data_IF_145927323669
#
_entry.id   IF_145927323669
#
_cell.length_a   1.000
_cell.length_b   1.000
_cell.length_c   1.000
_cell.angle_alpha   90.00
_cell.angle_beta   90.00
_cell.angle_gamma   90.00
#
_symmetry.space_group_name_H-M   'P 1'
#
loop_
_entity.id
_entity.type
_entity.pdbx_description
1 polymer ?
#
# COMPACT_ATOMS: atom_id res chain seq x y z
N UNK A 1 7.73 -3.24 -49.27
CA UNK A 1 6.32 -2.89 -48.18
C UNK A 1 6.07 -3.61 -46.91
N UNK A 2 6.79 -2.61 -45.50
CA UNK A 2 6.52 -3.09 -44.48
C UNK A 2 6.81 -1.63 -43.75
N UNK A 3 5.20 -1.96 -43.04
CA UNK A 3 4.69 -0.95 -42.15
C UNK A 3 5.39 -1.25 -40.81
N UNK A 4 5.80 -0.36 -39.99
CA UNK A 4 5.81 0.14 -38.63
C UNK A 4 4.94 0.27 -37.99
N UNK A 5 4.62 -0.02 -37.05
CA UNK A 5 3.20 0.14 -36.17
C UNK A 5 3.82 0.87 -34.82
N UNK A 6 3.65 2.40 -34.53
CA UNK A 6 3.87 2.70 -33.30
C UNK A 6 3.27 1.85 -31.73
N UNK A 7 3.67 1.68 -30.73
CA UNK A 7 3.02 1.21 -29.68
C UNK A 7 2.31 2.64 -28.93
N UNK A 8 0.35 2.37 -28.67
CA UNK A 8 -0.38 2.97 -28.42
C UNK A 8 0.21 3.97 -26.78
N UNK A 9 -0.16 4.79 -26.83
CA UNK A 9 -0.57 5.76 -25.51
C UNK A 9 -1.54 5.14 -24.19
N UNK A 10 -1.06 5.92 -23.29
CA UNK A 10 -1.16 5.34 -22.04
C UNK A 10 -2.91 5.73 -21.74
N UNK A 11 -3.75 4.99 -21.68
CA UNK A 11 -5.46 5.37 -21.61
C UNK A 11 -5.40 6.30 -20.21
N UNK A 12 -6.12 6.93 -20.14
CA UNK A 12 -6.68 8.10 -18.88
C UNK A 12 -7.58 7.46 -18.12
N UNK A 13 -8.56 6.86 -18.55
CA UNK A 13 -9.38 6.28 -18.38
C UNK A 13 -9.25 4.84 -16.96
N UNK A 14 -8.11 4.31 -17.07
CA UNK A 14 -7.27 3.58 -16.44
C UNK A 14 -7.17 4.23 -14.93
N UNK A 15 -6.74 5.37 -14.99
CA UNK A 15 -6.04 5.99 -13.58
C UNK A 15 -7.25 6.62 -13.02
N UNK A 16 -8.49 7.23 -13.85
CA UNK A 16 -9.68 7.36 -12.72
C UNK A 16 -10.40 6.01 -12.47
N UNK A 17 -9.94 4.50 -12.52
CA UNK A 17 -10.55 3.46 -11.83
C UNK A 17 -9.71 3.66 -10.25
N UNK A 18 -8.40 3.94 -10.05
CA UNK A 18 -7.31 3.68 -8.83
C UNK A 18 -7.63 5.00 -7.89
N UNK A 19 -8.25 5.84 -8.36
CA UNK A 19 -8.43 6.81 -7.76
C UNK A 19 -9.82 6.91 -6.42
N UNK A 20 -10.85 5.86 -6.91
CA UNK A 20 -11.76 5.77 -6.38
C UNK A 20 -12.21 4.62 -5.06
N UNK A 21 -11.37 4.46 -4.60
CA UNK A 21 -11.62 3.00 -3.78
C UNK A 21 -10.54 3.53 -1.79
N UNK A 22 -10.41 4.98 -1.63
CA UNK A 22 -10.10 4.71 -0.48
C UNK A 22 -10.71 6.14 0.64
N UNK A 23 -11.99 6.03 0.46
CA UNK A 23 -12.86 6.56 1.61
C UNK A 23 -13.69 5.40 2.14
N UNK A 24 -13.40 4.78 3.56
CA UNK A 24 -14.45 4.60 4.52
C UNK A 24 -13.86 3.21 5.59
N UNK A 25 -14.03 3.58 6.25
CA UNK A 25 -13.80 4.47 7.64
C UNK A 25 -12.85 3.17 8.62
N UNK A 26 -12.25 4.31 9.79
CA UNK A 26 -12.00 3.40 10.93
C UNK A 26 -12.85 4.04 11.62
N UNK A 27 -13.68 2.70 12.40
CA UNK A 27 -14.78 2.71 13.25
C UNK A 27 -14.09 1.45 14.33
N UNK A 28 -14.26 1.41 15.31
CA UNK A 28 -14.28 0.77 16.43
C UNK A 28 -13.74 -1.13 15.99
N UNK A 29 -12.97 -1.02 16.93
CA UNK A 29 -12.58 -2.70 17.81
C UNK A 29 -13.93 -3.37 17.60
N UNK A 30 -13.73 -4.56 17.27
CA UNK A 30 -14.68 -6.38 17.86
C UNK A 30 -15.71 -7.23 16.64
N UNK A 31 -15.34 -7.87 16.42
CA UNK A 31 -16.12 -8.87 15.83
C UNK A 31 -16.20 -9.35 14.11
N UNK A 32 -15.82 -10.35 13.95
CA UNK A 32 -15.80 -10.82 12.84
C UNK A 32 -16.72 -11.18 11.30
N UNK A 33 -16.54 -11.18 10.74
CA UNK A 33 -17.08 -11.82 9.43
C UNK A 33 -16.20 -12.20 8.01
N UNK A 34 -16.32 -13.00 7.38
CA UNK A 34 -15.53 -13.31 6.56
C UNK A 34 -16.33 -12.54 4.93
N UNK A 35 -15.49 -12.31 4.45
CA UNK A 35 -16.01 -12.43 2.46
C UNK A 35 -14.62 -12.83 1.92
N UNK A 36 -14.69 -14.55 1.69
CA UNK A 36 -13.96 -15.32 0.58
C UNK A 36 -15.43 -15.66 -0.73
N UNK A 37 -15.26 -15.38 -1.42
CA UNK A 37 -15.68 -15.73 -2.77
C UNK A 37 -14.77 -16.65 -4.14
N UNK A 38 -14.54 -17.70 -3.88
CA UNK A 38 -14.75 -18.77 -4.71
C UNK A 38 -14.33 -18.79 -5.58
N UNK A 39 -12.91 -19.53 -6.30
CA UNK A 39 -13.33 -19.74 -7.55
C UNK A 39 -12.94 -21.40 -7.35
N UNK A 40 -13.75 -22.16 -7.68
CA UNK A 40 -13.80 -23.56 -7.67
C UNK A 40 -12.76 -24.19 -8.83
N UNK A 41 -11.86 -25.06 -8.02
CA UNK A 41 -11.78 -26.41 -9.03
C UNK A 41 -11.68 -27.50 -7.88
N UNK A 42 -12.27 -28.60 -7.69
CA UNK A 42 -11.95 -29.81 -6.86
C UNK A 42 -11.40 -30.80 -8.04
N UNK A 43 -10.24 -31.49 -7.10
CA UNK A 43 -10.09 -32.07 -7.81
C UNK A 43 -10.74 -33.44 -6.59
N UNK A 44 -10.97 -34.86 -7.14
CA UNK A 44 -11.49 -36.18 -6.97
C UNK A 44 -10.20 -36.56 -6.37
N UNK A 45 -10.27 -37.25 -5.10
CA UNK A 45 -9.22 -38.00 -5.27
C UNK A 45 -9.51 -39.66 -4.43
N UNK A 46 -9.73 -40.92 -6.00
CA UNK A 46 -10.66 -42.00 -5.38
C UNK A 46 -9.77 -42.40 -4.17
N UNK A 47 -10.30 -42.83 -3.43
CA UNK A 47 -10.10 -44.11 -2.44
C UNK A 47 -9.30 -45.32 -3.01
N UNK A 48 -7.99 -45.25 -3.10
CA UNK A 48 -7.23 -46.68 -3.00
C UNK A 48 -6.02 -47.04 -2.15
N UNK A 49 -6.18 -47.13 -1.38
CA UNK A 49 -4.62 -47.59 -0.13
C UNK A 49 -4.52 -48.49 0.71
N UNK A 50 -5.09 -49.79 0.37
CA UNK A 50 -4.93 -51.25 1.39
C UNK A 50 -4.72 -50.83 2.74
N UNK A 51 -4.84 -51.48 3.78
CA UNK A 51 -4.70 -51.77 5.16
C UNK A 51 -3.59 -52.85 4.85
N UNK A 52 -2.72 -53.13 5.44
CA UNK A 52 -2.29 -54.80 6.09
C UNK A 52 -3.15 -55.36 6.91
N UNK A 53 -3.74 -56.07 6.56
CA UNK A 53 -4.31 -57.43 7.81
C UNK A 53 -3.39 -57.69 8.49
N UNK A 54 -3.38 -57.65 9.53
CA UNK A 54 -2.53 -58.42 10.65
C UNK A 54 -3.68 -59.61 11.04
N UNK A 55 -2.56 -60.68 10.53
CA UNK A 55 -3.30 -61.73 10.47
C UNK A 55 -3.42 -62.40 11.78
N UNK A 56 -4.37 -62.82 12.32
CA UNK A 56 -4.13 -62.89 13.89
C UNK A 56 -3.51 -64.23 14.13
N UNK A 57 -2.35 -64.38 15.06
CA UNK A 57 -1.59 -65.59 15.72
C UNK A 57 -2.53 -66.49 15.86
N UNK A 58 -2.17 -67.62 14.80
CA UNK A 58 -2.74 -69.31 15.02
C UNK A 58 -2.24 -69.30 16.35
N UNK A 59 -3.41 -70.03 17.19
CA UNK A 59 -3.34 -71.10 18.22
C UNK A 59 -3.11 -72.04 17.98
N UNK A 60 -1.50 -72.52 18.47
CA UNK A 60 -1.31 -74.23 18.75
C UNK A 60 -2.26 -75.07 19.29
N UNK A 61 -2.53 -75.85 18.27
CA UNK A 61 -3.44 -77.25 19.43
C UNK A 61 -3.09 -77.90 20.68
N UNK A 62 -3.82 -77.52 21.82
CA UNK A 62 -4.14 -78.28 23.04
C UNK A 62 -2.75 -79.50 22.40
N UNK A 63 -1.78 -79.94 23.69
CA UNK A 63 -1.74 -80.99 24.06
C UNK A 63 -2.68 -80.66 25.27
N UNK A 64 -3.30 -81.35 26.08
CA UNK A 64 -4.05 -81.74 27.06
C UNK A 64 -3.17 -83.29 26.87
N UNK A 65 -2.13 -83.35 28.12
CA UNK A 65 -1.65 -84.05 28.92
C UNK A 65 -3.34 -84.59 30.17
N UNK A 66 -3.52 -85.78 29.64
CA UNK A 66 -4.47 -86.11 30.49
C UNK A 66 -3.30 -86.67 31.36
N UNK A 67 -3.72 -86.10 32.88
CA UNK A 67 -2.76 -86.60 34.09
C UNK A 67 -3.00 -88.69 33.86
N UNK A 68 -1.65 -89.37 33.75
CA UNK A 68 -1.57 -90.31 34.04
C UNK A 68 -1.82 -90.93 35.51
N UNK A 69 -3.02 -91.23 35.87
CA UNK A 69 -3.11 -91.97 36.73
C UNK A 69 -2.68 -93.22 36.59
N UNK A 70 -1.75 -93.30 36.89
CA UNK A 70 -0.85 -94.93 37.32
C UNK A 70 -2.00 -95.29 38.40
N UNK A 71 -2.99 -96.58 37.29
CA UNK A 71 -3.50 -97.38 38.52
C UNK A 71 -2.48 -98.49 38.82
N UNK A 72 -1.99 -97.95 40.59
CA UNK A 72 -1.64 -98.67 41.31
C UNK A 72 -2.77 -99.53 41.54
N UNK A 73 -2.46 -100.87 41.14
CA UNK A 73 -2.85 -101.92 41.36
C UNK A 73 -2.51 -102.22 42.33
N UNK A 74 -3.22 -102.48 43.91
CA UNK A 74 -2.26 -103.11 44.93
C UNK A 74 -2.59 -104.57 44.62
N UNK A 75 -0.91 -105.01 44.41
CA UNK A 75 -0.46 -106.12 44.62
C UNK A 75 -0.92 -106.94 46.21
N UNK A 76 -1.89 -107.31 46.42
CA UNK A 76 -2.01 -107.93 47.47
C UNK A 76 -0.92 -109.29 48.06
N UNK A 77 -0.01 -109.16 48.80
CA UNK A 77 0.56 -110.50 49.27
C UNK A 77 -0.55 -110.98 50.12
N UNK A 78 -0.39 -111.97 49.51
CA UNK A 78 -0.91 -113.45 50.33
C UNK A 78 -0.76 -113.81 51.55
N UNK A 79 -1.61 -113.22 52.27
CA UNK A 79 -1.70 -114.01 53.73
C UNK A 79 -0.20 -114.36 54.57
N UNK A 80 -0.38 -112.88 55.28
CA UNK A 80 0.20 -113.23 56.70
C UNK A 80 -1.20 -112.83 57.40
N UNK A 81 -0.98 -112.63 58.91
CA UNK A 81 -2.19 -112.67 59.76
C UNK A 81 -2.58 -111.11 59.78
N UNK A 82 -3.91 -111.63 60.00
CA UNK A 82 -4.99 -110.47 59.77
C UNK A 82 -4.71 -109.00 60.87
N UNK A 83 -3.60 -108.40 60.78
CA UNK A 83 -3.25 -107.54 61.20
C UNK A 83 -2.32 -105.99 59.96
N UNK A 84 -2.17 -107.27 59.03
CA UNK A 84 -1.23 -106.36 57.67
C UNK A 84 -2.29 -105.78 57.00
N UNK A 85 -3.49 -106.09 57.03
CA UNK A 85 -4.77 -105.89 56.41
C UNK A 85 -4.94 -104.69 56.51
N UNK A 86 -5.09 -104.06 57.78
CA UNK A 86 -5.71 -102.88 58.49
C UNK A 86 -4.31 -101.90 58.32
N UNK A 87 -3.24 -102.27 58.14
CA UNK A 87 -1.80 -101.51 57.84
C UNK A 87 -2.15 -101.03 56.33
N UNK A 88 -2.60 -101.47 55.30
CA UNK A 88 -2.52 -101.49 53.90
C UNK A 88 -3.95 -101.00 53.71
N UNK A 89 -5.23 -100.99 54.27
CA UNK A 89 -5.99 -100.01 54.41
C UNK A 89 -5.89 -98.76 54.69
N UNK A 90 -5.15 -98.36 55.64
CA UNK A 90 -4.40 -97.10 56.82
C UNK A 90 -3.75 -96.27 55.61
N UNK A 91 -3.06 -97.14 54.89
CA UNK A 91 -1.65 -96.63 54.06
C UNK A 91 -2.85 -96.46 52.47
N UNK A 92 -3.74 -97.02 52.26
CA UNK A 92 -4.44 -96.63 51.14
C UNK A 92 -5.57 -95.44 51.57
N UNK A 93 -5.68 -95.36 53.00
CA UNK A 93 -6.71 -94.37 53.46
C UNK A 93 -5.80 -92.84 53.49
N UNK A 94 -4.54 -92.94 53.95
CA UNK A 94 -3.54 -92.18 54.13
C UNK A 94 -3.42 -91.34 52.45
N UNK A 95 -2.84 -92.44 51.44
CA UNK A 95 -3.27 -92.17 50.03
C UNK A 95 -3.84 -91.55 49.58
N UNK A 96 -5.53 -91.61 50.05
CA UNK A 96 -6.55 -90.76 49.55
C UNK A 96 -6.67 -89.73 50.11
N UNK A 97 -6.15 -89.37 51.59
CA UNK A 97 -6.32 -88.32 51.89
C UNK A 97 -5.22 -86.99 51.27
N UNK A 98 -3.83 -87.85 50.89
CA UNK A 98 -2.74 -86.71 50.31
C UNK A 98 -3.29 -86.69 48.44
N UNK A 99 -3.89 -87.28 47.91
CA UNK A 99 -4.60 -86.99 46.77
C UNK A 99 -5.61 -86.14 46.80
N UNK A 100 -6.12 -86.58 48.01
CA UNK A 100 -7.27 -85.11 48.32
C UNK A 100 -6.82 -83.83 48.21
N UNK A 101 -6.08 -83.97 48.97
CA UNK A 101 -5.18 -82.50 49.43
C UNK A 101 -4.20 -82.18 48.08
N UNK A 102 -3.91 -82.85 47.65
CA UNK A 102 -2.88 -81.95 46.47
C UNK A 102 -4.03 -81.59 44.95
N UNK A 103 -5.42 -82.42 44.79
CA UNK A 103 -6.42 -81.93 44.25
C UNK A 103 -6.66 -80.59 44.89
N UNK A 104 -7.34 -80.46 46.20
CA UNK A 104 -7.51 -79.21 46.39
C UNK A 104 -6.53 -78.01 46.57
N UNK A 105 -5.00 -78.53 46.67
CA UNK A 105 -4.36 -77.52 46.09
C UNK A 105 -3.86 -77.36 44.75
N UNK A 106 -4.38 -77.98 43.79
CA UNK A 106 -4.16 -78.18 42.02
C UNK A 106 -5.45 -76.63 41.78
N UNK A 107 -6.60 -77.11 42.44
CA UNK A 107 -8.21 -76.46 42.61
C UNK A 107 -7.77 -74.83 42.98
N UNK A 108 -7.19 -74.69 43.72
CA UNK A 108 -6.50 -73.39 43.94
C UNK A 108 -5.44 -72.90 43.58
N UNK A 109 -4.67 -73.26 42.56
CA UNK A 109 -3.97 -72.83 41.59
C UNK A 109 -4.54 -72.36 40.29
N UNK A 110 -5.37 -73.17 39.85
CA UNK A 110 -6.26 -72.97 39.15
C UNK A 110 -6.75 -71.77 39.07
N UNK A 111 -7.71 -71.83 40.14
CA UNK A 111 -8.41 -70.73 40.68
C UNK A 111 -7.33 -69.70 40.94
N UNK A 112 -6.31 -69.29 41.20
CA UNK A 112 -5.69 -68.15 41.48
C UNK A 112 -4.83 -67.96 39.97
N UNK A 113 -4.66 -68.83 39.28
CA UNK A 113 -4.46 -68.76 37.52
C UNK A 113 -5.39 -67.89 36.68
N UNK A 114 -6.81 -68.62 37.12
CA UNK A 114 -8.11 -68.25 36.36
C UNK A 114 -8.40 -66.30 36.75
N UNK A 115 -7.72 -65.75 37.90
CA UNK A 115 -7.91 -64.71 38.59
C UNK A 115 -6.89 -63.94 38.09
N UNK A 116 -5.49 -64.57 37.87
CA UNK A 116 -4.88 -63.50 37.75
C UNK A 116 -4.53 -63.44 35.91
N UNK A 117 -5.22 -64.66 35.35
CA UNK A 117 -5.44 -64.42 33.37
C UNK A 117 -7.01 -63.51 33.64
N UNK A 118 -7.32 -63.00 34.05
CA UNK A 118 -8.95 -61.98 34.55
C UNK A 118 -8.09 -60.70 34.59
N UNK A 119 -7.26 -60.74 35.48
CA UNK A 119 -6.43 -59.20 35.89
C UNK A 119 -5.68 -58.68 34.77
N UNK A 120 -4.90 -60.01 34.13
CA UNK A 120 -3.84 -59.12 32.72
C UNK A 120 -4.74 -59.44 31.32
N UNK A 121 -5.85 -59.91 31.52
CA UNK A 121 -7.14 -59.41 30.27
C UNK A 121 -7.67 -57.70 30.73
N UNK A 122 -7.95 -57.79 31.53
CA UNK A 122 -8.37 -56.22 32.09
C UNK A 122 -7.60 -55.48 31.92
N UNK A 123 -5.87 -55.36 32.48
CA UNK A 123 -4.66 -54.88 32.15
C UNK A 123 -4.75 -54.30 30.80
N UNK A 124 -4.70 -55.44 29.66
CA UNK A 124 -4.19 -55.14 28.33
C UNK A 124 -5.42 -54.50 27.72
N UNK A 125 -6.77 -54.62 27.98
CA UNK A 125 -7.89 -53.75 27.92
C UNK A 125 -8.26 -52.66 27.91
N UNK A 126 -7.68 -52.02 29.11
CA UNK A 126 -7.22 -50.70 29.61
C UNK A 126 -6.08 -50.09 28.66
N UNK A 127 -5.08 -50.90 28.65
CA UNK A 127 -3.59 -50.71 27.64
C UNK A 127 -4.18 -50.26 26.15
N UNK A 128 -5.33 -50.94 25.89
CA UNK A 128 -5.66 -50.87 24.30
C UNK A 128 -6.64 -50.21 24.54
N UNK A 129 -7.80 -49.48 25.05
CA UNK A 129 -8.01 -48.12 25.26
C UNK A 129 -7.20 -46.92 25.18
N UNK A 130 -6.49 -46.68 26.27
CA UNK A 130 -5.47 -45.52 26.35
C UNK A 130 -5.00 -45.79 24.83
N UNK A 131 -4.36 -46.65 24.31
CA UNK A 131 -3.34 -46.88 23.11
C UNK A 131 -4.45 -46.21 21.90
N UNK A 132 -5.86 -46.52 21.66
CA UNK A 132 -6.52 -45.75 20.67
C UNK A 132 -6.83 -44.66 21.17
N UNK A 133 -7.44 -43.89 22.62
CA UNK A 133 -6.95 -42.69 22.81
C UNK A 133 -5.91 -41.96 22.51
N UNK A 134 -4.85 -42.34 22.73
CA UNK A 134 -3.82 -41.67 22.36
C UNK A 134 -3.15 -41.84 21.12
N UNK A 135 -3.69 -42.72 19.93
CA UNK A 135 -3.93 -42.67 18.51
C UNK A 135 -4.46 -41.74 17.58
N UNK A 136 -6.05 -41.46 18.80
CA UNK A 136 -7.04 -40.46 18.17
C UNK A 136 -6.63 -39.08 18.51
N UNK A 137 -5.84 -38.44 19.25
CA UNK A 137 -5.27 -37.56 20.16
C UNK A 137 -4.53 -37.02 19.36
N UNK A 138 -3.03 -38.18 18.53
CA UNK A 138 -2.41 -37.84 17.66
C UNK A 138 -3.16 -37.70 16.63
N UNK A 139 -4.03 -38.42 15.80
CA UNK A 139 -4.62 -38.05 14.50
C UNK A 139 -5.22 -36.47 14.60
N UNK A 140 -6.05 -36.30 15.84
CA UNK A 140 -6.29 -34.38 15.94
C UNK A 140 -5.25 -33.47 15.86
N UNK A 141 -3.91 -33.78 16.63
CA UNK A 141 -3.07 -32.94 16.74
C UNK A 141 -2.39 -33.03 15.11
N UNK A 142 -2.33 -34.14 14.49
CA UNK A 142 -1.69 -34.49 13.27
C UNK A 142 -2.47 -33.47 12.23
N UNK A 143 -3.97 -33.62 12.48
CA UNK A 143 -5.06 -32.75 11.48
C UNK A 143 -4.49 -31.56 11.86
N UNK A 144 -4.89 -31.15 12.97
CA UNK A 144 -4.09 -29.32 13.24
C UNK A 144 -2.44 -28.90 12.52
N UNK A 145 -1.95 -29.40 12.58
CA UNK A 145 -0.43 -29.46 12.56
C UNK A 145 -1.22 -28.93 10.73
N UNK A 146 -1.09 -30.26 10.01
CA UNK A 146 -1.81 -29.87 8.81
C UNK A 146 -2.21 -28.86 8.07
N UNK A 147 -3.23 -28.36 9.24
CA UNK A 147 -3.90 -27.15 9.04
C UNK A 147 -3.12 -26.03 9.39
N UNK A 148 -1.92 -26.29 10.11
CA UNK A 148 -0.80 -25.09 10.18
C UNK A 148 -0.07 -24.97 9.09
N UNK A 149 0.80 -26.12 8.42
CA UNK A 149 1.37 -25.96 7.76
C UNK A 149 0.67 -25.63 6.21
N UNK A 150 -0.57 -25.64 5.80
CA UNK A 150 -1.34 -25.13 5.15
C UNK A 150 -1.58 -23.82 5.19
N UNK A 151 -1.60 -22.79 6.12
CA UNK A 151 -1.63 -22.04 6.53
C UNK A 151 -0.67 -21.16 5.95
N UNK A 152 0.86 -22.24 6.77
CA UNK A 152 2.25 -21.90 6.55
C UNK A 152 2.43 -21.80 4.81
N UNK A 153 2.31 -22.52 3.86
CA UNK A 153 2.15 -22.84 2.65
C UNK A 153 1.71 -21.86 1.68
N UNK A 154 1.01 -21.17 2.09
CA UNK A 154 0.11 -19.91 2.01
C UNK A 154 1.14 -18.65 2.41
N UNK A 155 1.62 -18.18 1.31
CA UNK A 155 2.95 -17.31 1.53
C UNK A 155 1.67 -16.13 1.68
N UNK A 156 1.65 -15.93 2.39
CA UNK A 156 1.14 -14.64 2.91
C UNK A 156 1.99 -13.96 3.23
N UNK A 157 3.08 -14.02 3.51
CA UNK A 157 4.63 -13.37 3.98
C UNK A 157 4.94 -12.90 2.63
N UNK A 158 5.19 -13.88 1.59
CA UNK A 158 5.53 -13.21 0.18
C UNK A 158 4.91 -12.01 -0.88
N UNK A 159 3.29 -12.13 -0.27
CA UNK A 159 2.65 -11.38 -0.88
C UNK A 159 2.44 -9.72 0.11
N UNK A 160 2.70 -9.76 1.23
CA UNK A 160 2.83 -8.50 2.30
C UNK A 160 4.12 -8.20 1.86
N UNK A 161 5.13 -8.84 2.39
CA UNK A 161 6.60 -8.04 1.85
C UNK A 161 6.03 -7.43 0.64
N UNK A 162 5.82 -8.00 -0.73
CA UNK A 162 5.79 -7.72 -2.04
C UNK A 162 4.88 -6.28 -1.91
N UNK A 163 3.93 -6.46 -1.07
CA UNK A 163 2.29 -5.16 -1.50
C UNK A 163 3.44 -4.02 -0.72
N UNK A 164 4.21 -4.49 0.67
CA UNK A 164 4.61 -3.65 1.32
C UNK A 164 5.44 -2.57 0.36
N UNK A 165 6.85 -3.39 -0.48
CA UNK A 165 7.60 -3.18 -1.16
C UNK A 165 6.64 -2.10 -2.12
N UNK A 166 6.02 -2.41 -2.71
CA UNK A 166 5.05 -1.62 -3.91
C UNK A 166 4.46 -0.17 -3.14
N UNK A 167 4.12 -0.47 -2.08
CA UNK A 167 3.64 0.70 -1.39
C UNK A 167 4.52 1.35 -0.91
N UNK A 168 5.63 0.84 -0.65
CA UNK A 168 7.09 1.74 -0.01
C UNK A 168 7.68 2.46 -1.29
N UNK A 169 7.63 2.17 -2.53
CA UNK A 169 8.04 2.71 -3.77
C UNK A 169 7.68 3.81 -3.79
N UNK A 170 6.08 3.91 -3.68
CA UNK A 170 5.35 5.08 -4.12
C UNK A 170 5.61 6.36 -3.65
N UNK A 171 5.82 5.99 -2.11
CA UNK A 171 5.91 6.50 -1.09
C UNK A 171 7.18 7.13 -1.17
N UNK A 172 8.09 6.50 -1.92
CA UNK A 172 9.78 6.71 -1.58
C UNK A 172 9.90 7.67 -3.06
N UNK A 173 9.16 7.74 -4.06
CA UNK A 173 9.25 8.43 -5.44
C UNK A 173 8.67 9.81 -4.93
N UNK A 174 7.35 9.27 -4.44
CA UNK A 174 6.38 11.11 -3.97
C UNK A 174 7.57 11.75 -2.84
N UNK A 175 8.24 11.08 -1.90
CA UNK A 175 9.07 11.70 -1.38
C UNK A 175 10.34 12.51 -1.84
N UNK A 176 10.61 11.66 -3.29
CA UNK A 176 11.75 11.41 -3.91
C UNK A 176 11.78 12.82 -4.94
N UNK A 177 10.53 13.09 -4.98
CA UNK A 177 9.78 14.40 -6.00
C UNK A 177 9.77 15.85 -5.10
N UNK A 178 10.01 15.25 -3.65
CA UNK A 178 9.53 16.55 -2.47
C UNK A 178 10.68 17.89 -2.58
N UNK A 179 11.62 17.88 -2.65
CA UNK A 179 12.73 18.56 -2.59
C UNK A 179 12.52 19.66 -4.26
N UNK A 180 12.64 19.42 -5.29
CA UNK A 180 12.07 19.67 -6.51
C UNK A 180 11.03 20.93 -6.38
N UNK A 181 10.15 19.85 -6.05
CA UNK A 181 8.22 20.59 -5.43
C UNK A 181 8.93 21.63 -4.56
N UNK A 182 9.19 22.23 -3.65
CA UNK A 182 9.84 22.61 -2.59
C UNK A 182 10.92 24.03 -2.94
N UNK A 183 12.07 23.07 -4.13
CA UNK A 183 12.53 24.48 -4.34
C UNK A 183 11.89 25.56 -5.59
N UNK A 184 10.91 24.96 -6.46
CA UNK A 184 9.77 25.44 -7.14
C UNK A 184 8.70 26.24 -6.68
N UNK A 185 8.18 25.48 -5.18
CA UNK A 185 7.44 26.53 -4.46
C UNK A 185 8.45 27.93 -3.80
N UNK A 186 9.84 27.63 -3.59
CA UNK A 186 10.53 28.66 -3.04
C UNK A 186 11.01 29.54 -4.69
N UNK A 187 11.34 29.52 -5.80
CA UNK A 187 11.94 29.99 -6.98
C UNK A 187 10.09 30.87 -7.11
N UNK A 188 8.64 30.27 -6.77
CA UNK A 188 7.65 30.61 -7.89
C UNK A 188 7.17 31.93 -6.37
N UNK A 189 7.62 32.06 -5.04
CA UNK A 189 7.62 32.89 -3.99
C UNK A 189 7.99 33.91 -4.26
N UNK A 190 9.34 33.66 -4.36
CA UNK A 190 10.51 34.65 -5.03
C UNK A 190 10.02 35.59 -6.09
N UNK A 191 9.58 34.91 -7.16
CA UNK A 191 9.21 35.25 -8.41
C UNK A 191 7.42 36.54 -8.12
N UNK A 192 7.07 35.57 -7.31
CA UNK A 192 5.49 36.77 -7.08
C UNK A 192 6.04 37.82 -5.84
N UNK A 193 7.11 37.81 -5.01
CA UNK A 193 7.33 38.62 -4.47
C UNK A 193 8.29 39.80 -5.06
N UNK A 194 8.96 39.12 -6.30
CA UNK A 194 9.47 40.05 -7.46
C UNK A 194 8.33 41.07 -7.97
N UNK A 195 7.43 40.66 -8.58
CA UNK A 195 5.97 41.21 -8.86
C UNK A 195 5.49 41.81 -8.37
N UNK A 196 5.22 41.71 -6.76
CA UNK A 196 4.47 42.40 -5.60
C UNK A 196 5.20 43.68 -5.50
N UNK A 197 6.89 43.62 -5.69
CA UNK A 197 7.84 44.55 -5.17
C UNK A 197 7.32 45.86 -6.66
N UNK A 198 7.37 45.47 -7.71
CA UNK A 198 6.90 46.14 -8.58
C UNK A 198 6.18 46.74 -9.14
N UNK A 199 4.92 46.42 -8.07
CA UNK A 199 3.12 47.40 -8.26
C UNK A 199 3.37 48.50 -8.03
N UNK A 200 4.37 49.00 -7.25
CA UNK A 200 4.39 50.45 -6.59
C UNK A 200 5.11 51.31 -7.81
N UNK A 201 5.97 50.97 -8.88
CA UNK A 201 6.64 51.41 -9.56
C UNK A 201 5.70 51.50 -10.25
N UNK A 202 4.89 50.80 -10.85
CA UNK A 202 3.93 50.48 -11.93
C UNK A 202 2.89 51.64 -11.72
N UNK A 203 2.22 51.82 -10.33
CA UNK A 203 1.23 52.54 -9.96
C UNK A 203 2.47 54.33 -9.98
N UNK A 204 3.46 54.41 -9.98
CA UNK A 204 3.99 55.39 -9.69
C UNK A 204 3.95 55.38 -11.81
N UNK A 205 4.67 54.88 -12.60
CA UNK A 205 4.53 54.68 -14.37
C UNK A 205 3.49 55.03 -14.48
N UNK A 206 1.94 54.64 -14.36
CA UNK A 206 0.72 54.82 -14.40
C UNK A 206 0.68 56.64 -14.57
N UNK A 207 0.64 57.04 -13.15
CA UNK A 207 0.18 58.42 -12.72
C UNK A 207 1.02 59.24 -13.65
N UNK A 208 2.77 58.80 -13.93
CA UNK A 208 3.32 59.90 -14.70
C UNK A 208 3.10 59.86 -16.24
N UNK A 209 2.46 58.50 -16.84
CA UNK A 209 1.30 58.65 -18.16
C UNK A 209 0.38 59.79 -17.85
N UNK A 210 -0.64 59.47 -17.26
CA UNK A 210 -1.97 60.49 -16.70
C UNK A 210 -1.23 61.38 -16.78
N UNK A 211 -0.30 62.36 -16.33
CA UNK A 211 0.01 63.72 -16.39
C UNK A 211 0.58 64.23 -17.70
N UNK A 212 1.36 63.10 -18.32
CA UNK A 212 2.24 63.56 -19.29
C UNK A 212 1.28 63.16 -20.54
N UNK A 213 0.21 62.22 -20.65
CA UNK A 213 -0.84 62.65 -21.49
C UNK A 213 -2.19 63.45 -21.05
N UNK A 214 -2.21 64.00 -20.05
CA UNK A 214 -3.03 65.65 -19.93
C UNK A 214 -2.48 66.81 -20.32
N UNK A 215 -0.80 66.77 -19.94
CA UNK A 215 0.07 67.59 -20.52
C UNK A 215 0.08 68.08 -22.29
N UNK A 216 0.05 66.73 -22.82
CA UNK A 216 -0.08 66.90 -24.17
C UNK A 216 -1.07 67.02 -24.30
N UNK A 217 -2.32 66.46 -24.23
CA UNK A 217 -3.45 66.92 -24.68
C UNK A 217 -4.13 68.93 -24.54
N UNK A 218 -3.31 69.50 -23.42
CA UNK A 218 -3.30 70.45 -23.18
C UNK A 218 -2.59 71.25 -24.53
N UNK A 219 -1.24 70.84 -24.92
CA UNK A 219 0.01 71.15 -25.68
C UNK A 219 -1.47 71.16 -26.95
N UNK A 220 -2.17 69.78 -27.34
CA UNK A 220 -2.70 69.82 -28.80
C UNK A 220 -3.72 70.55 -28.71
N UNK A 221 -4.38 70.81 -27.74
CA UNK A 221 -5.77 71.53 -27.54
C UNK A 221 -5.42 72.95 -27.87
N UNK A 222 -4.31 73.29 -26.95
CA UNK A 222 -3.71 75.18 -27.69
C UNK A 222 -3.11 75.12 -28.62
N UNK A 223 -2.52 74.27 -29.33
CA UNK A 223 -2.23 74.21 -30.79
C UNK A 223 -2.86 74.26 -31.67
N UNK A 224 -4.66 73.49 -31.58
CA UNK A 224 -5.39 73.10 -32.22
C UNK A 224 -6.38 74.92 -31.94
N UNK A 225 -6.48 75.59 -30.88
CA UNK A 225 -7.10 77.05 -30.52
C UNK A 225 -6.40 77.99 -30.88
N UNK A 226 -4.99 77.96 -31.09
CA UNK A 226 -4.18 78.92 -31.46
C UNK A 226 -4.43 78.69 -33.45
N UNK A 227 -4.27 77.05 -33.81
CA UNK A 227 -4.30 76.74 -35.21
C UNK A 227 -5.79 77.68 -35.62
N UNK A 228 -7.08 77.20 -35.45
CA UNK A 228 -8.38 78.44 -35.35
C UNK A 228 -8.62 79.53 -35.29
N UNK A 229 -7.87 80.15 -34.23
CA UNK A 229 -7.76 81.67 -34.23
C UNK A 229 -6.63 81.80 -35.71
N UNK A 230 -5.29 81.20 -35.70
CA UNK A 230 -4.51 81.63 -37.01
C UNK A 230 -5.19 81.09 -38.30
N UNK A 231 -6.38 80.13 -38.42
CA UNK A 231 -7.09 80.06 -39.34
C UNK A 231 -8.19 81.26 -39.58
N UNK A 232 -8.68 81.75 -38.83
CA UNK A 232 -9.68 83.16 -38.97
C UNK A 232 -8.53 84.52 -39.09
N UNK A 233 -7.34 84.19 -38.84
CA UNK A 233 -6.85 85.04 -39.23
C UNK A 233 -5.68 84.78 -40.79
N UNK A 234 -5.94 83.72 -41.32
CA UNK A 234 -5.24 82.90 -42.46
C UNK A 234 -5.80 83.31 -43.46
N UNK A 235 -6.84 84.20 -44.18
CA UNK A 235 -7.11 85.19 -44.99
C UNK A 235 -5.60 86.22 -44.96
N UNK A 236 -5.33 86.62 -43.82
CA UNK A 236 -3.94 87.60 -43.87
C UNK A 236 -2.94 86.75 -44.21
N UNK A 237 -2.88 85.97 -43.01
CA UNK A 237 -1.42 84.90 -43.14
C UNK A 237 -0.79 84.36 -44.47
N UNK A 238 -1.98 83.85 -45.11
CA UNK A 238 -1.87 82.98 -46.91
C UNK A 238 -1.60 84.55 -47.02
N UNK A 239 -1.50 85.87 -47.16
CA UNK A 239 -1.45 86.92 -48.33
C UNK A 239 -0.29 87.28 -47.66
N UNK A 240 0.70 86.78 -46.19
CA UNK A 240 1.67 87.49 -45.79
C UNK A 240 2.96 86.51 -46.37
N UNK A 241 2.09 85.13 -46.52
CA UNK A 241 3.44 83.89 -46.71
C UNK A 241 3.16 83.92 -47.84
N UNK A 242 2.18 84.49 -48.74
CA UNK A 242 2.34 84.26 -50.47
C UNK A 242 3.47 85.71 -50.87
N UNK A 243 3.40 86.29 -49.61
CA UNK A 243 4.43 87.78 -50.15
C UNK A 243 5.42 87.56 -49.37
N UNK A 244 5.90 86.58 -49.05
CA UNK A 244 7.21 85.99 -47.91
C UNK A 244 7.44 84.94 -49.27
N UNK A 245 6.69 84.28 -49.60
CA UNK A 245 6.95 83.30 -50.68
C UNK A 245 7.64 83.87 -51.99
N UNK A 246 7.11 85.24 -51.79
CA UNK A 246 7.11 85.85 -53.25
C UNK A 246 8.82 86.83 -53.32
N UNK A 247 8.67 86.75 -52.02
CA UNK A 247 10.05 87.44 -51.08
C UNK A 247 11.43 86.40 -51.32
N UNK A 248 11.37 85.45 -50.64
CA UNK A 248 11.51 84.12 -50.61
C UNK A 248 12.27 83.57 -52.50
N UNK A 249 11.29 83.46 -53.02
CA UNK A 249 11.25 83.49 -54.70
C UNK A 249 12.75 84.43 -55.80
N UNK A 250 12.59 86.03 -54.68
CA UNK A 250 13.30 86.72 -55.48
C UNK A 250 14.90 86.54 -54.89
N UNK A 251 15.44 86.35 -53.56
CA UNK A 251 16.53 85.99 -52.94
C UNK A 251 17.10 84.23 -52.79
N UNK A 252 16.27 83.23 -53.79
CA UNK A 252 17.02 82.26 -53.81
C UNK A 252 17.10 81.22 -55.23
N UNK A 253 18.91 81.49 -54.90
CA UNK A 253 19.29 80.02 -56.27
C UNK A 253 19.99 79.36 -55.00
N UNK A 254 20.07 78.04 -55.37
CA UNK A 254 20.85 77.11 -54.46
C UNK A 254 20.38 76.73 -53.39
N UNK A 255 19.37 75.96 -53.55
CA UNK A 255 19.09 74.51 -52.36
C UNK A 255 18.70 74.70 -51.12
N UNK A 256 18.39 75.75 -50.24
CA UNK A 256 18.14 75.96 -49.29
C UNK A 256 16.86 75.58 -49.06
N UNK A 257 15.74 76.02 -49.97
CA UNK A 257 14.18 75.59 -50.00
C UNK A 257 13.90 74.45 -49.73
N UNK A 258 14.94 73.34 -50.20
CA UNK A 258 14.63 72.08 -50.39
C UNK A 258 14.49 71.30 -48.62
N UNK A 259 15.43 71.78 -48.05
CA UNK A 259 16.01 71.66 -46.93
C UNK A 259 15.15 72.24 -45.88
N UNK A 260 14.30 73.03 -46.30
CA UNK A 260 13.24 73.74 -45.36
C UNK A 260 11.65 72.99 -45.61
N UNK A 261 11.80 72.43 -46.56
CA UNK A 261 10.63 71.75 -46.98
C UNK A 261 10.55 70.60 -46.30
N UNK A 262 12.08 69.90 -46.26
CA UNK A 262 12.21 68.47 -45.65
C UNK A 262 12.05 69.02 -43.92
N UNK A 263 12.61 69.48 -43.62
CA UNK A 263 12.43 69.80 -41.89
C UNK A 263 10.91 70.29 -41.82
N UNK A 264 10.20 71.08 -42.22
CA UNK A 264 8.69 71.24 -42.44
C UNK A 264 8.02 69.87 -42.77
N UNK A 265 8.12 68.99 -43.75
CA UNK A 265 7.66 67.84 -43.79
C UNK A 265 7.87 66.64 -43.04
N UNK A 266 9.19 66.85 -42.13
CA UNK A 266 9.35 66.24 -40.84
C UNK A 266 8.76 66.48 -39.73
N UNK A 267 8.43 68.04 -39.16
CA UNK A 267 7.84 68.05 -38.29
C UNK A 267 6.54 67.86 -38.83
N UNK A 268 5.74 67.84 -39.76
CA UNK A 268 4.37 67.50 -40.68
C UNK A 268 4.20 66.56 -39.99
N UNK A 269 5.06 65.57 -40.49
CA UNK A 269 4.95 63.99 -40.47
C UNK A 269 5.04 64.12 -38.49
N UNK A 270 6.06 64.36 -37.97
CA UNK A 270 5.72 63.83 -36.09
C UNK A 270 4.87 64.40 -35.81
N UNK A 271 4.17 65.43 -36.50
CA UNK A 271 2.74 66.07 -35.63
C UNK A 271 1.99 65.30 -36.15
N UNK A 272 1.85 64.80 -37.05
CA UNK A 272 0.33 63.87 -37.78
C UNK A 272 0.72 61.95 -36.96
N UNK A 273 1.97 61.67 -36.88
CA UNK A 273 2.30 60.38 -35.81
C UNK A 273 1.92 60.63 -34.62
N UNK A 274 2.16 62.04 -33.85
CA UNK A 274 2.09 61.88 -32.46
C UNK A 274 0.68 61.21 -32.03
N UNK A 275 -0.34 62.25 -32.63
CA UNK A 275 -1.62 61.58 -31.95
C UNK A 275 -1.79 60.33 -32.09
N UNK A 276 -1.64 59.38 -33.37
CA UNK A 276 -1.76 58.38 -33.10
C UNK A 276 -1.16 57.43 -32.07
N UNK A 277 0.36 57.42 -32.24
CA UNK A 277 1.11 57.19 -30.41
C UNK A 277 0.46 57.32 -29.35
N UNK A 278 0.37 58.51 -29.24
CA UNK A 278 -0.83 58.57 -27.90
C UNK A 278 -1.87 57.82 -27.72
N UNK A 279 -3.20 57.91 -28.64
CA UNK A 279 -3.51 56.91 -28.77
C UNK A 279 -3.65 55.10 -28.41
N UNK A 280 -2.38 55.42 -29.12
CA UNK A 280 -1.49 53.42 -28.82
C UNK A 280 -1.32 53.17 -27.74
N UNK A 281 -0.53 54.26 -27.15
CA UNK A 281 0.59 54.31 -26.05
C UNK A 281 -1.36 54.63 -24.42
N UNK A 282 -2.29 55.22 -25.06
CA UNK A 282 -3.21 54.96 -24.22
C UNK A 282 -4.16 53.74 -24.23
N UNK A 283 -4.39 53.28 -25.26
CA UNK A 283 -5.21 52.18 -25.54
C UNK A 283 -4.05 50.54 -25.05
N UNK A 284 -2.96 50.24 -25.18
CA UNK A 284 -1.69 48.87 -24.96
C UNK A 284 -1.50 49.61 -23.63
N UNK A 285 -1.16 50.39 -22.93
CA UNK A 285 -0.50 50.73 -21.88
C UNK A 285 -0.98 51.02 -20.23
N UNK A 286 -1.94 52.47 -21.25
CA UNK A 286 -2.22 52.58 -19.91
C UNK A 286 -4.04 52.44 -19.15
N UNK A 287 -4.80 52.08 -20.34
CA UNK A 287 -5.93 51.44 -19.83
C UNK A 287 -6.08 49.74 -19.69
N UNK A 288 -5.09 48.90 -19.86
CA UNK A 288 -4.77 47.82 -19.26
C UNK A 288 -3.71 48.03 -17.94
N UNK A 289 -2.72 48.80 -17.68
CA UNK A 289 -2.57 49.50 -16.11
C UNK A 289 -3.59 49.61 -15.39
N UNK A 290 -4.65 50.51 -15.97
CA UNK A 290 -5.65 51.13 -15.37
C UNK A 290 -6.14 49.75 -14.68
N UNK A 291 -6.93 48.71 -15.10
CA UNK A 291 -7.18 47.99 -15.06
C UNK A 291 -6.55 46.83 -13.79
N UNK A 292 -5.08 46.57 -13.93
CA UNK A 292 -4.98 45.91 -13.66
C UNK A 292 -3.91 46.96 -12.03
N UNK A 293 -4.16 48.19 -11.42
CA UNK A 293 -3.90 48.60 -10.43
C UNK A 293 -5.53 49.14 -10.09
N UNK A 294 -6.29 49.08 -10.67
CA UNK A 294 -7.30 49.51 -10.13
C UNK A 294 -7.52 49.19 -8.41
N UNK A 295 -7.56 50.24 -8.04
CA UNK A 295 -7.57 50.12 -6.24
C UNK A 295 -9.51 49.47 -5.73
N UNK A 296 -9.48 48.38 -4.97
CA UNK A 296 -10.46 47.57 -4.84
C UNK A 296 -10.72 47.97 -3.63
N UNK A 297 -10.99 47.94 -3.14
CA UNK A 297 -10.93 48.27 -1.13
C UNK A 297 -9.51 49.23 -0.89
N UNK A 298 -9.00 49.57 -1.57
CA UNK A 298 -7.77 50.10 -0.95
C UNK A 298 -6.31 49.04 -1.52
N UNK A 299 -6.43 48.24 -2.03
CA UNK A 299 -5.27 47.64 -2.92
C UNK A 299 -5.55 47.33 -4.18
N UNK A 300 -4.44 47.64 -4.81
CA UNK A 300 -4.59 47.35 -6.55
C UNK A 300 -5.02 45.72 -6.53
N UNK A 301 -5.61 45.41 -7.96
CA UNK A 301 -6.24 44.63 -7.95
C UNK A 301 -5.37 43.37 -8.49
N UNK A 302 -4.19 43.69 -8.67
CA UNK A 302 -3.13 42.80 -8.78
C UNK A 302 -2.76 42.49 -7.90
N UNK A 303 -2.21 42.82 -6.65
CA UNK A 303 -2.17 42.42 -5.45
C UNK A 303 -3.04 41.44 -4.67
N UNK A 304 -4.13 41.62 -4.86
CA UNK A 304 -5.37 40.87 -4.57
C UNK A 304 -5.62 39.21 -4.92
N UNK A 305 -5.41 39.54 -6.81
CA UNK A 305 -4.92 38.10 -7.41
C UNK A 305 -4.08 37.30 -7.10
N UNK A 306 -2.39 38.05 -6.44
CA UNK A 306 -1.69 37.31 -5.95
C UNK A 306 -1.87 36.78 -4.81
N UNK A 307 -2.09 37.59 -4.11
CA UNK A 307 -2.31 37.23 -2.46
C UNK A 307 -3.41 35.50 -2.37
N UNK A 308 -4.01 34.71 -3.08
CA UNK A 308 -4.42 33.28 -2.92
C UNK A 308 -3.27 32.46 -3.43
N UNK A 309 -2.60 32.48 -4.82
CA UNK A 309 -1.27 32.21 -4.95
C UNK A 309 -0.31 32.09 -3.79
N UNK A 310 0.24 32.84 -3.19
CA UNK A 310 1.07 33.09 -1.78
C UNK A 310 -0.04 32.39 -0.92
N UNK A 311 -1.34 32.46 -0.31
CA UNK A 311 -1.64 32.02 0.88
C UNK A 311 -1.85 30.87 0.71
N UNK A 312 -2.74 30.56 -0.49
CA UNK A 312 -3.41 29.47 -0.67
C UNK A 312 -2.86 28.39 -1.26
N UNK A 313 -2.39 28.52 -2.76
CA UNK A 313 -1.73 27.51 -3.26
C UNK A 313 0.12 27.18 -3.01
N UNK A 314 1.02 28.12 -2.57
CA UNK A 314 2.34 27.84 -2.28
C UNK A 314 2.18 26.84 -0.82
N UNK A 315 1.24 27.94 0.10
CA UNK A 315 1.55 27.18 1.22
C UNK A 315 0.97 25.80 1.56
N UNK A 316 -0.26 25.50 0.73
CA UNK A 316 -0.75 24.21 0.68
C UNK A 316 -0.17 23.52 0.05
N UNK A 317 0.80 23.75 -1.32
CA UNK A 317 2.05 22.92 -1.56
C UNK A 317 3.02 22.53 -0.80
N UNK A 318 3.66 23.69 0.02
CA UNK A 318 4.44 23.02 1.25
C UNK A 318 3.52 21.97 2.10
N UNK A 319 2.83 22.60 2.67
CA UNK A 319 2.20 21.76 3.50
C UNK A 319 1.75 20.12 3.15
N UNK A 320 1.76 19.60 1.53
CA UNK A 320 1.71 18.77 1.45
C UNK A 320 2.93 18.21 0.89
N UNK A 321 4.01 18.79 0.35
CA UNK A 321 5.26 18.20 0.68
C UNK A 321 5.47 17.79 2.37
N UNK A 322 5.26 18.60 3.45
CA UNK A 322 5.54 18.15 4.31
C UNK A 322 4.98 16.83 5.23
N UNK A 323 3.61 16.64 4.59
CA UNK A 323 2.75 15.76 4.93
C UNK A 323 3.16 14.06 3.72
N UNK A 324 3.66 14.47 3.00
CA UNK A 324 3.94 13.16 2.14
C UNK A 324 5.59 12.89 3.02
N UNK A 325 6.28 13.75 3.70
CA UNK A 325 7.26 13.11 4.40
C UNK A 325 6.98 12.52 5.71
N UNK A 326 6.07 13.21 6.41
CA UNK A 326 5.17 12.77 7.54
C UNK A 326 4.69 11.17 7.07
N UNK A 327 3.77 10.89 6.08
CA UNK A 327 2.93 9.54 5.58
C UNK A 327 4.45 8.75 5.23
N UNK A 328 5.54 9.09 4.73
CA UNK A 328 6.95 7.70 4.62
C UNK A 328 7.11 7.79 6.25
N UNK A 329 7.42 8.62 6.81
CA UNK A 329 7.94 8.04 7.99
C UNK A 329 6.67 7.29 9.10
N UNK A 330 5.93 7.50 8.88
CA UNK A 330 4.95 6.66 9.73
C UNK A 330 4.58 5.45 9.02
N UNK A 331 4.33 5.43 7.47
CA UNK A 331 4.72 4.12 6.87
C UNK A 331 6.00 2.89 7.18
N UNK A 332 7.18 3.62 7.29
CA UNK A 332 8.58 3.14 7.49
C UNK A 332 8.33 2.32 9.42
N UNK A 333 8.22 3.34 10.18
CA UNK A 333 8.15 3.02 11.68
C UNK A 333 6.82 2.18 12.22
N UNK A 334 5.45 2.48 11.67
CA UNK A 334 4.68 1.69 11.87
C UNK A 334 3.76 0.77 11.01
N UNK A 335 4.36 0.29 9.98
CA UNK A 335 4.37 -0.32 9.20
C UNK A 335 4.74 -1.53 8.42
N UNK A 336 5.89 -0.55 7.56
CA UNK A 336 6.94 -1.35 7.10
C UNK A 336 7.96 -2.16 7.86
N UNK A 337 8.51 -1.49 8.49
CA UNK A 337 9.43 -1.69 9.28
C UNK A 337 9.11 -3.30 10.59
N UNK A 338 7.72 -2.96 11.06
CA UNK A 338 7.61 -4.05 12.32
C UNK A 338 7.12 -5.26 11.44
N UNK A 339 6.56 -4.98 10.54
CA UNK A 339 5.97 -6.36 9.45
C UNK A 339 7.42 -7.07 8.73
N UNK A 340 8.06 -6.50 8.59
CA UNK A 340 9.35 -7.25 7.86
C UNK A 340 10.21 -7.93 9.05
N UNK A 341 10.02 -7.08 10.26
CA UNK A 341 10.59 -7.74 11.90
C UNK A 341 9.68 -9.02 11.42
N UNK A 342 8.59 -8.94 11.94
CA UNK A 342 7.57 -10.20 12.09
C UNK A 342 7.48 -11.40 11.20
N UNK A 343 7.90 -11.30 9.73
CA UNK A 343 8.32 -11.88 8.64
C UNK A 343 9.38 -12.46 8.71
N UNK A 344 10.55 -12.06 9.56
CA UNK A 344 11.83 -11.95 9.51
C UNK A 344 11.89 -13.16 10.90
N UNK A 345 11.67 -12.84 11.80
CA UNK A 345 11.09 -13.84 12.90
C UNK A 345 9.98 -15.04 12.52
N UNK A 346 8.88 -15.27 11.67
CA UNK A 346 8.20 -15.89 11.28
C UNK A 346 9.11 -17.21 10.24
N UNK A 347 10.16 -16.64 9.62
CA UNK A 347 11.25 -17.68 9.19
C UNK A 347 12.01 -18.46 9.96
N UNK A 348 12.70 -17.86 10.59
CA UNK A 348 13.64 -17.93 11.73
C UNK A 348 12.53 -19.38 12.33
N UNK A 349 11.68 -19.18 12.61
CA UNK A 349 10.69 -20.04 13.60
C UNK A 349 10.53 -21.48 12.44
N UNK A 350 10.16 -21.12 11.57
CA UNK A 350 10.18 -21.92 10.35
C UNK A 350 11.71 -23.11 10.33
N UNK A 351 12.35 -22.51 10.23
CA UNK A 351 13.62 -22.78 10.45
C UNK A 351 13.75 -23.79 11.59
N UNK A 352 13.67 -23.71 12.47
CA UNK A 352 13.33 -23.88 13.85
C UNK A 352 12.60 -25.08 13.50
N UNK A 353 11.57 -24.62 13.23
CA UNK A 353 10.89 -26.65 13.18
C UNK A 353 10.99 -27.46 12.51
N UNK A 354 11.65 -27.29 11.13
CA UNK A 354 12.28 -27.80 10.40
C UNK A 354 13.27 -29.05 10.95
N UNK A 355 14.19 -27.94 11.55
CA UNK A 355 15.27 -28.63 12.45
C UNK A 355 15.04 -29.29 13.43
N UNK A 356 14.03 -29.22 14.56
CA UNK A 356 13.46 -29.62 15.21
C UNK A 356 12.47 -31.16 14.60
N UNK A 357 12.06 -31.31 13.63
CA UNK A 357 11.54 -32.35 12.91
C UNK A 357 12.22 -33.11 12.50
N UNK A 358 13.27 -32.84 11.71
CA UNK A 358 14.54 -33.56 11.19
C UNK A 358 15.33 -34.09 12.53
N UNK A 359 15.30 -33.77 13.59
CA UNK A 359 16.08 -34.24 14.56
C UNK A 359 15.41 -35.37 15.43
N UNK A 360 14.03 -35.37 15.49
CA UNK A 360 12.75 -36.26 16.10
C UNK A 360 12.38 -37.12 14.87
N UNK A 361 12.47 -36.84 13.92
CA UNK A 361 12.32 -38.03 12.65
C UNK A 361 10.79 -37.91 12.29
N UNK A 362 10.36 -37.08 12.71
CA UNK A 362 9.13 -37.10 12.21
C UNK A 362 8.56 -35.80 11.15
#
# INVERSE_FOLDING_TARGET
MTRQQQPEGVSRRSFLRFAGLTVAAAAATGGGAAILKQFEKKPVIDAVGRFPESSPPTTAPYTTAAPIVSDIIPTLPAAAAGDDLFAQLAASQAEVMQLRASNDQLLRDLAALQTAEGDTRTSRDSLALELDDARNRLGVLGGLVALYQQLDDADVGGILEDGLGAVGEKIGELVGGAPALASGLDMGQLALGQVEAHIPLLDSGRSWLEVQAAKMGGFYGEVETRLQRAVDQVADFLAMLAAWFESLRKWLPFGAGEKAADVMSALTNLLAETPVTLTGLDANLAQPLDVWLQRIDGEPALTRLLRPMHDEVIARARTTVDQAHTVAAVYESNLAAPARAALGNRQTLRQQIADYRAQNQI
#
